data_IF_242180156505
#
_entry.id   IF_242180156505
#
_cell.length_a   1.000
_cell.length_b   1.000
_cell.length_c   1.000
_cell.angle_alpha   90.00
_cell.angle_beta   90.00
_cell.angle_gamma   90.00
#
_symmetry.space_group_name_H-M   'P 1'
#
loop_
_entity.id
_entity.type
_entity.pdbx_description
1 polymer ?
#
# COMPACT_ATOMS: atom_id res chain seq x y z
N UNK A 1 25.60 -12.80 -13.96
CA UNK A 1 25.40 -11.43 -13.75
C UNK A 1 23.51 -11.10 -13.02
N UNK A 2 23.39 -11.85 -12.05
CA UNK A 2 21.70 -11.66 -11.64
C UNK A 2 21.51 -10.96 -10.53
N UNK A 3 21.62 -9.99 -10.19
CA UNK A 3 21.31 -9.70 -8.72
C UNK A 3 19.58 -9.53 -8.83
N UNK A 4 19.22 -10.33 -8.77
CA UNK A 4 17.29 -10.81 -9.03
C UNK A 4 16.52 -9.48 -8.77
N UNK A 5 15.91 -9.49 -10.14
CA UNK A 5 14.53 -8.58 -10.33
C UNK A 5 13.70 -9.05 -9.29
N UNK A 6 14.01 -9.93 -8.27
CA UNK A 6 12.79 -9.94 -6.94
C UNK A 6 13.57 -9.68 -5.88
N UNK A 7 15.12 -9.74 -5.85
CA UNK A 7 15.73 -8.63 -4.45
C UNK A 7 15.39 -7.00 -4.78
N UNK A 8 15.05 -6.50 -5.88
CA UNK A 8 15.10 -5.11 -6.56
C UNK A 8 13.57 -5.27 -5.76
N UNK A 9 12.59 -5.75 -6.56
CA UNK A 9 11.41 -5.64 -5.80
C UNK A 9 10.89 -5.64 -4.25
N UNK A 10 11.62 -6.71 -3.66
CA UNK A 10 11.78 -6.78 -2.48
C UNK A 10 12.27 -5.51 -1.76
N UNK A 11 13.15 -4.90 -1.99
CA UNK A 11 13.37 -3.43 -1.50
C UNK A 11 12.48 -2.42 -2.06
N UNK A 12 12.12 -2.07 -3.10
CA UNK A 12 11.11 -1.50 -3.63
C UNK A 12 10.20 -1.51 -2.52
N UNK A 13 9.32 -2.76 -2.22
CA UNK A 13 8.37 -3.28 -1.79
C UNK A 13 8.24 -2.61 0.14
N UNK A 14 9.51 -2.82 0.29
CA UNK A 14 9.77 -2.36 1.89
C UNK A 14 9.38 -1.37 1.91
N UNK A 15 9.97 -0.35 1.35
CA UNK A 15 10.17 0.94 1.71
C UNK A 15 7.93 1.23 2.12
N UNK A 16 7.32 0.50 1.09
CA UNK A 16 5.87 0.84 0.95
C UNK A 16 5.01 0.04 2.20
N UNK A 17 5.59 -0.97 2.82
CA UNK A 17 5.01 -1.81 3.62
C UNK A 17 4.38 -1.39 4.99
N UNK A 18 3.18 -1.54 5.53
CA UNK A 18 2.64 -1.14 6.43
C UNK A 18 1.15 -0.53 6.42
N UNK A 19 0.87 0.28 7.01
CA UNK A 19 -0.57 0.95 6.96
C UNK A 19 -0.46 2.27 6.86
N UNK A 20 -1.44 2.13 5.94
CA UNK A 20 -1.71 3.96 5.62
C UNK A 20 -3.23 4.37 5.73
N UNK A 21 -3.43 5.31 6.07
CA UNK A 21 -4.65 6.14 6.69
C UNK A 21 -5.08 7.24 5.96
N UNK A 22 -6.39 7.18 5.49
CA UNK A 22 -6.70 8.48 5.72
C UNK A 22 -6.51 9.67 6.37
N UNK A 23 -6.71 11.09 6.59
CA UNK A 23 -6.15 11.61 7.57
C UNK A 23 -7.55 11.91 9.09
N UNK A 24 -9.16 10.92 8.42
CA UNK A 24 -10.30 10.62 9.38
C UNK A 24 -10.41 9.73 9.77
N UNK A 25 -9.41 9.06 9.24
CA UNK A 25 -8.97 7.24 9.78
C UNK A 25 -9.89 6.82 9.01
N UNK A 26 -11.05 6.89 8.36
CA UNK A 26 -12.06 6.51 7.56
C UNK A 26 -11.94 4.70 6.94
N UNK A 27 -10.65 5.28 6.06
CA UNK A 27 -10.05 4.16 4.96
C UNK A 27 -8.67 3.99 5.65
N UNK A 28 -8.28 2.76 6.02
CA UNK A 28 -7.31 2.07 6.49
C UNK A 28 -6.78 0.77 5.31
N UNK A 29 -5.49 1.14 4.76
CA UNK A 29 -5.32 -0.09 3.87
C UNK A 29 -3.92 -0.37 4.22
N UNK A 30 -3.41 -1.89 4.69
CA UNK A 30 -2.55 -2.27 4.74
C UNK A 30 -1.86 -2.43 3.51
N UNK A 31 -0.46 -2.72 3.39
CA UNK A 31 0.48 -3.03 2.28
C UNK A 31 0.63 -4.10 3.32
N UNK A 32 1.09 -5.40 2.37
CA UNK A 32 1.74 -6.44 3.30
C UNK A 32 3.15 -6.83 2.42
N UNK A 33 4.30 -7.41 3.26
CA UNK A 33 5.02 -7.81 2.61
C UNK A 33 5.50 -8.62 1.45
N UNK A 34 3.88 -9.50 0.90
CA UNK A 34 4.24 -10.83 -0.55
C UNK A 34 3.72 -9.73 -1.57
N UNK A 35 3.02 -8.55 -1.33
CA UNK A 35 2.68 -7.58 -2.45
C UNK A 35 0.97 -7.89 -2.11
N UNK A 36 0.64 -8.13 -0.92
CA UNK A 36 -0.88 -7.80 -1.00
C UNK A 36 -1.02 -6.98 -0.11
N UNK A 37 -2.37 -6.35 -0.61
CA UNK A 37 -3.15 -5.42 0.40
C UNK A 37 -4.53 -5.51 0.73
N UNK A 38 -4.71 -4.98 1.93
CA UNK A 38 -6.31 -5.01 2.42
C UNK A 38 -6.64 -3.76 2.82
N UNK A 39 -7.98 -3.05 2.40
CA UNK A 39 -8.41 -1.86 2.62
C UNK A 39 -9.74 -2.24 3.11
N UNK A 40 -9.55 -1.24 4.84
CA UNK A 40 -10.95 -1.39 5.21
C UNK A 40 -11.56 0.45 5.25
N UNK A 41 -12.79 0.17 5.08
CA UNK A 41 -13.33 1.43 4.87
C UNK A 41 -14.25 1.58 6.54
N UNK A 42 -14.10 2.48 7.26
CA UNK A 42 -15.32 2.56 8.41
C UNK A 42 -15.28 0.82 9.08
N UNK A 43 -16.29 0.61 9.23
CA UNK A 43 -16.86 -1.19 9.98
C UNK A 43 -16.42 -1.93 8.81
N UNK A 44 -16.52 -1.73 7.91
CA UNK A 44 -16.53 -3.10 7.07
C UNK A 44 -14.74 -2.94 6.58
N UNK A 45 -14.20 -3.94 7.28
CA UNK A 45 -13.06 -4.94 7.34
C UNK A 45 -12.97 -5.70 5.72
N UNK A 46 -11.43 -5.53 4.58
CA UNK A 46 -11.43 -6.31 3.93
C UNK A 46 -12.36 -5.88 2.81
N UNK A 47 -12.57 -4.66 2.71
CA UNK A 47 -13.53 -3.96 1.65
C UNK A 47 -12.92 -4.00 0.27
N UNK A 48 -11.67 -4.05 0.36
CA UNK A 48 -11.06 -4.72 -1.20
C UNK A 48 -9.70 -5.14 -0.77
N UNK A 49 -9.33 -6.63 -1.35
CA UNK A 49 -8.39 -7.04 -1.11
C UNK A 49 -7.63 -7.10 -2.35
N UNK A 50 -6.40 -7.62 -2.68
CA UNK A 50 -5.60 -7.60 -3.82
C UNK A 50 -4.45 -7.59 -4.12
N UNK A 51 -3.77 -7.49 -5.09
CA UNK A 51 -2.00 -7.16 -5.43
C UNK A 51 -1.58 -5.83 -5.57
N UNK A 52 -0.54 -5.47 -5.40
CA UNK A 52 0.11 -4.29 -5.61
C UNK A 52 1.35 -4.60 -5.71
N UNK A 53 2.12 -3.73 -7.10
CA UNK A 53 3.52 -3.97 -7.89
C UNK A 53 3.93 -2.40 -7.19
N UNK A 54 5.31 -2.00 -6.83
CA UNK A 54 6.09 -1.01 -6.55
C UNK A 54 6.36 -0.58 -8.04
N UNK A 55 7.21 0.22 -8.54
CA UNK A 55 8.08 0.70 -9.69
C UNK A 55 8.49 2.31 -8.84
N UNK A 56 9.59 2.22 -8.59
CA UNK A 56 9.96 3.39 -8.16
C UNK A 56 9.44 4.05 -7.29
N UNK A 57 8.32 5.16 -7.05
CA UNK A 57 7.38 5.91 -6.43
C UNK A 57 5.87 5.70 -6.73
N UNK A 58 6.02 4.86 -7.90
CA UNK A 58 4.65 4.38 -8.43
C UNK A 58 4.25 2.83 -7.60
N UNK A 59 3.25 2.66 -7.98
CA UNK A 59 1.82 1.57 -7.07
C UNK A 59 1.04 1.39 -8.28
N UNK A 60 1.24 -0.40 -8.78
CA UNK A 60 -0.14 -0.72 -9.60
C UNK A 60 -1.08 -1.63 -8.75
N UNK A 61 -2.34 -1.42 -8.83
CA UNK A 61 -3.11 -2.39 -8.12
C UNK A 61 -3.79 -2.71 -9.01
N UNK A 62 -3.80 -4.15 -7.95
CA UNK A 62 -5.09 -5.32 -9.21
C UNK A 62 -5.93 -6.23 -8.12
N UNK A 63 -7.24 -5.43 -8.42
CA UNK A 63 -8.25 -6.35 -6.89
C UNK A 63 -8.45 -8.19 -6.84
N UNK A 64 -8.83 -8.49 -6.41
CA UNK A 64 -9.27 -10.16 -6.17
C UNK A 64 -9.97 -10.16 -7.53
N UNK A 65 -11.30 -8.85 -7.70
CA UNK A 65 -12.14 -9.08 -8.52
C UNK A 65 -12.21 -8.60 -10.17
N UNK A 66 -10.64 -8.29 -10.34
CA UNK A 66 -10.13 -7.53 -11.29
C UNK A 66 -9.64 -6.19 -11.63
N UNK A 67 -10.36 -5.09 -10.67
CA UNK A 67 -10.84 -3.71 -11.27
C UNK A 67 -9.41 -3.32 -10.40
N UNK A 68 -8.84 -2.41 -11.29
CA UNK A 68 -7.50 -1.96 -11.42
C UNK A 68 -7.32 -0.38 -10.52
N UNK A 69 -6.55 0.13 -10.18
CA UNK A 69 -5.73 1.29 -9.52
C UNK A 69 -4.85 1.37 -9.58
N UNK A 70 -4.11 2.84 -9.27
CA UNK A 70 -3.17 3.50 -9.20
C UNK A 70 -2.23 4.23 -7.78
N UNK A 71 -1.34 4.40 -7.91
CA UNK A 71 -0.87 5.38 -6.40
C UNK A 71 0.79 5.47 -6.73
N UNK A 72 0.93 6.92 -6.03
CA UNK A 72 2.29 7.33 -6.24
C UNK A 72 2.61 7.61 -4.38
N UNK A 73 4.03 7.38 -4.24
CA UNK A 73 4.09 8.23 -2.99
C UNK A 73 5.14 9.18 -3.25
N UNK A 74 4.57 10.03 -2.71
CA UNK A 74 4.82 11.22 -2.74
C UNK A 74 5.19 12.31 -1.64
N UNK A 75 6.75 12.60 -0.81
CA UNK A 75 7.17 12.97 0.26
C UNK A 75 6.64 12.02 1.52
N UNK A 76 6.08 10.91 1.57
CA UNK A 76 5.84 9.89 2.06
C UNK A 76 4.61 10.10 2.50
N UNK A 77 3.64 10.36 2.04
CA UNK A 77 2.24 10.55 1.68
C UNK A 77 1.92 9.81 0.21
N UNK A 78 1.16 8.59 0.34
CA UNK A 78 0.62 7.73 -0.29
C UNK A 78 -0.98 8.61 -1.24
N UNK A 79 -1.07 8.68 -2.25
CA UNK A 79 -1.72 9.67 -3.39
C UNK A 79 -2.30 8.12 -3.93
N UNK A 80 -3.47 7.50 -3.82
CA UNK A 80 -4.18 6.18 -4.00
C UNK A 80 -5.21 6.84 -4.72
N UNK A 81 -5.64 6.69 -5.85
CA UNK A 81 -6.45 7.79 -6.79
C UNK A 81 -6.71 9.11 -6.30
N UNK A 82 -8.23 8.68 -5.73
CA UNK A 82 -9.28 10.03 -5.32
C UNK A 82 -8.62 10.53 -3.54
N UNK A 83 -7.64 9.60 -2.91
CA UNK A 83 -7.40 9.19 -1.35
C UNK A 83 -6.10 9.66 -1.47
N UNK A 84 -5.68 10.16 -0.11
CA UNK A 84 -4.47 10.51 0.00
C UNK A 84 -4.37 10.29 1.55
N UNK A 85 -3.61 9.06 1.85
CA UNK A 85 -2.90 8.55 2.79
C UNK A 85 -1.82 8.51 3.51
N UNK A 86 -1.83 9.06 4.63
CA UNK A 86 -0.32 8.70 5.86
C UNK A 86 0.26 7.69 6.07
N UNK A 87 1.21 7.28 6.35
CA UNK A 87 1.19 6.04 7.31
C UNK A 87 1.07 6.14 8.49
N UNK A 88 0.66 5.34 9.05
CA UNK A 88 -0.15 4.93 10.12
C UNK A 88 0.84 4.36 11.23
N UNK A 89 2.15 5.49 12.08
CA UNK A 89 3.11 5.38 13.06
C UNK A 89 2.65 4.42 14.01
N UNK A 90 3.36 2.95 14.17
CA UNK A 90 2.58 2.43 15.01
C UNK A 90 3.39 3.26 16.63
N UNK A 91 2.49 3.31 17.15
CA UNK A 91 2.72 4.34 18.63
C UNK A 91 3.53 3.09 19.05
N UNK A 92 5.41 3.87 19.08
CA UNK A 92 6.35 2.91 20.05
C UNK A 92 6.25 3.18 21.06
N UNK A 93 5.87 1.65 21.79
CA UNK A 93 5.44 1.03 22.79
C UNK A 93 6.31 1.59 23.52
N UNK A 94 5.86 2.64 24.81
CA UNK A 94 6.23 2.80 26.11
C UNK A 94 6.44 2.31 26.95
#
# INVERSE_FOLDING_TARGET
MTANARDRRNRENADVVGMWVTADGHIRQELLPDGRYDEARGNRRSAYTGRYTVTGDHLDYVDDTGFTATGDLRDGVLHHEHLVLYREEKPSAS
#
